data_IF_955771908637
#
_entry.id   IF_955771908637
#
_cell.length_a   1.000
_cell.length_b   1.000
_cell.length_c   1.000
_cell.angle_alpha   90.00
_cell.angle_beta   90.00
_cell.angle_gamma   90.00
#
_symmetry.space_group_name_H-M   'P 1'
#
loop_
_entity.id
_entity.type
_entity.pdbx_description
1 polymer ?
#
# COMPACT_ATOMS: atom_id res chain seq x y z
N UNK A 1 35.06 -46.87 -12.51
CA UNK A 1 35.06 -45.51 -12.59
C UNK A 1 33.64 -45.23 -13.13
N UNK A 2 33.24 -44.47 -11.63
CA UNK A 2 31.25 -44.16 -11.73
C UNK A 2 31.05 -42.53 -12.32
N UNK A 3 30.79 -42.34 -13.48
CA UNK A 3 30.34 -41.43 -14.39
C UNK A 3 29.46 -41.19 -13.30
N UNK A 4 29.48 -40.36 -12.33
CA UNK A 4 28.47 -39.88 -11.82
C UNK A 4 28.10 -38.42 -12.69
N UNK A 5 26.64 -38.40 -13.45
CA UNK A 5 26.13 -37.81 -14.00
C UNK A 5 26.03 -36.66 -13.68
N UNK A 6 27.27 -35.76 -14.69
CA UNK A 6 27.26 -34.29 -14.73
C UNK A 6 26.14 -33.40 -15.31
N UNK A 7 25.22 -34.19 -16.01
CA UNK A 7 24.08 -33.70 -16.27
C UNK A 7 23.25 -33.35 -15.05
N UNK A 8 23.37 -34.23 -14.38
CA UNK A 8 21.65 -33.82 -13.04
C UNK A 8 22.44 -32.59 -12.38
N UNK A 9 23.78 -32.02 -11.86
CA UNK A 9 24.38 -31.23 -11.60
C UNK A 9 23.30 -29.93 -12.53
N UNK A 10 23.81 -29.83 -13.47
CA UNK A 10 23.49 -28.77 -14.40
C UNK A 10 21.71 -28.19 -14.36
N UNK A 11 21.07 -29.44 -14.13
CA UNK A 11 19.55 -29.14 -13.91
C UNK A 11 18.99 -27.99 -12.54
N UNK A 12 19.61 -28.47 -11.46
CA UNK A 12 19.64 -27.54 -10.04
C UNK A 12 20.13 -26.15 -10.74
N UNK A 13 20.95 -26.03 -11.15
CA UNK A 13 21.40 -24.63 -11.21
C UNK A 13 20.72 -23.54 -12.13
N UNK A 14 19.78 -24.18 -13.29
CA UNK A 14 18.79 -23.09 -13.57
C UNK A 14 17.51 -23.24 -13.21
N UNK A 15 17.42 -23.51 -12.08
CA UNK A 15 15.77 -23.42 -11.29
C UNK A 15 15.93 -22.53 -10.55
N UNK A 16 16.82 -21.13 -10.38
CA UNK A 16 16.97 -20.43 -9.61
C UNK A 16 16.77 -18.59 -10.61
N UNK A 17 16.22 -18.56 -11.72
CA UNK A 17 16.03 -17.50 -12.55
C UNK A 17 14.62 -17.51 -12.33
N UNK A 18 13.88 -15.66 -12.10
CA UNK A 18 12.79 -14.94 -12.21
C UNK A 18 11.51 -15.43 -11.40
N UNK A 19 12.18 -14.68 -10.25
CA UNK A 19 10.94 -14.27 -9.28
C UNK A 19 10.45 -12.59 -9.85
N UNK A 20 10.86 -12.53 -10.86
CA UNK A 20 10.20 -10.80 -11.03
C UNK A 20 9.16 -10.84 -10.52
N UNK A 21 8.71 -10.29 -9.58
CA UNK A 21 7.11 -9.62 -9.12
C UNK A 21 7.58 -8.41 -9.56
N UNK A 22 7.47 -7.70 -10.89
CA UNK A 22 6.66 -6.37 -10.95
C UNK A 22 5.32 -6.29 -11.45
N UNK A 23 4.45 -6.36 -10.51
CA UNK A 23 3.49 -5.84 -10.62
C UNK A 23 3.08 -4.35 -9.54
N UNK A 24 3.90 -3.20 -10.17
CA UNK A 24 3.11 -1.79 -10.35
C UNK A 24 2.04 -1.74 -10.83
N UNK A 25 1.03 -2.62 -11.02
CA UNK A 25 -0.25 -2.50 -12.05
C UNK A 25 -1.05 -1.68 -10.57
N UNK A 26 -1.32 -0.32 -10.91
CA UNK A 26 -2.57 0.20 -10.48
C UNK A 26 -4.16 -0.13 -10.36
N UNK A 27 -4.26 -0.79 -9.60
CA UNK A 27 -5.67 -1.62 -9.33
C UNK A 27 -6.41 -0.50 -9.76
N UNK A 28 -7.67 -0.78 -10.40
CA UNK A 28 -8.80 -0.39 -10.82
C UNK A 28 -8.87 0.17 -9.44
N UNK A 29 -9.29 1.80 -9.69
CA UNK A 29 -9.73 2.52 -8.23
C UNK A 29 -10.74 2.09 -7.80
N UNK A 30 -10.69 1.31 -6.49
CA UNK A 30 -11.73 0.84 -5.80
C UNK A 30 -12.44 1.71 -5.20
N UNK A 31 -13.85 2.20 -5.51
CA UNK A 31 -14.71 2.79 -4.98
C UNK A 31 -15.17 2.69 -3.04
N UNK A 32 -15.44 3.64 -2.23
CA UNK A 32 -15.43 3.58 -1.27
C UNK A 32 -16.43 2.76 -0.78
N UNK A 33 -17.82 2.10 -1.47
CA UNK A 33 -18.28 1.05 -1.43
C UNK A 33 -18.13 0.12 -1.32
N UNK A 34 -17.21 -0.57 -2.79
CA UNK A 34 -16.64 -1.33 -2.96
C UNK A 34 -15.28 -1.88 -1.48
N UNK A 35 -14.74 -0.72 -1.57
CA UNK A 35 -14.07 -1.08 -0.32
C UNK A 35 -14.58 -1.49 1.32
N UNK A 36 -16.18 -0.86 1.48
CA UNK A 36 -16.50 -0.97 2.49
C UNK A 36 -17.35 -2.95 2.47
N UNK A 37 -17.74 -2.93 1.60
CA UNK A 37 -18.25 -4.01 1.11
C UNK A 37 -16.42 -5.40 1.55
N UNK A 38 -15.67 -5.43 1.22
CA UNK A 38 -14.58 -6.01 1.61
C UNK A 38 -13.91 -5.73 3.00
N UNK A 39 -14.29 -5.13 4.01
CA UNK A 39 -14.06 -4.98 5.12
C UNK A 39 -12.66 -3.72 4.52
N UNK A 40 -11.85 -3.01 3.55
CA UNK A 40 -11.17 -2.29 3.11
C UNK A 40 -10.66 -0.95 4.21
N UNK A 41 -9.69 -0.67 3.53
CA UNK A 41 -9.42 0.24 4.63
C UNK A 41 -9.41 1.46 3.72
N UNK A 42 -9.45 2.88 3.83
CA UNK A 42 -9.16 3.78 3.61
C UNK A 42 -7.95 4.37 4.36
N UNK A 43 -6.95 5.08 3.38
CA UNK A 43 -6.04 5.63 4.13
C UNK A 43 -5.67 7.19 3.15
N UNK A 44 -5.61 8.06 3.90
CA UNK A 44 -5.81 9.18 3.59
C UNK A 44 -4.57 9.65 3.78
N UNK A 45 -4.38 10.44 2.23
CA UNK A 45 -2.49 10.87 2.40
C UNK A 45 -2.68 12.44 2.65
N UNK A 46 -3.14 13.08 3.00
CA UNK A 46 -3.61 14.58 2.53
C UNK A 46 -2.57 15.05 3.59
N UNK A 47 -2.50 16.53 3.58
CA UNK A 47 -2.06 16.88 5.18
C UNK A 47 -3.03 16.44 6.79
N UNK A 48 -2.76 16.24 8.03
CA UNK A 48 -3.69 16.01 8.92
C UNK A 48 -4.72 17.19 9.21
N UNK A 49 -4.42 18.45 8.81
CA UNK A 49 -5.26 19.65 9.24
C UNK A 49 -6.42 19.21 7.89
N UNK A 50 -6.50 18.86 6.60
CA UNK A 50 -7.63 18.45 5.86
C UNK A 50 -8.23 16.99 6.07
N UNK A 51 -7.60 16.31 6.86
CA UNK A 51 -8.50 15.26 7.35
C UNK A 51 -8.80 15.54 8.52
N UNK A 52 -9.01 16.36 9.48
CA UNK A 52 -8.96 16.75 10.38
C UNK A 52 -10.35 17.89 10.58
N UNK A 53 -10.88 17.87 8.89
CA UNK A 53 -11.87 19.31 9.05
C UNK A 53 -11.71 20.22 8.01
N UNK A 54 -10.04 20.74 7.47
CA UNK A 54 -9.88 22.27 7.30
C UNK A 54 -10.41 21.85 5.65
N UNK A 55 -11.21 22.79 5.36
CA UNK A 55 -11.40 23.07 3.90
C UNK A 55 -10.46 23.03 2.77
N UNK A 56 -9.97 22.54 1.64
CA UNK A 56 -9.11 22.64 0.41
C UNK A 56 -9.00 23.77 -0.24
N UNK A 57 -10.19 24.54 0.19
CA UNK A 57 -10.85 25.50 -1.00
C UNK A 57 -11.90 25.99 -0.29
N UNK A 58 -12.70 26.83 -0.20
CA UNK A 58 -14.06 27.60 -0.20
C UNK A 58 -15.19 26.70 -0.06
N UNK A 59 -15.83 26.39 0.61
CA UNK A 59 -16.84 25.60 0.83
C UNK A 59 -16.58 24.41 0.15
N UNK A 60 -15.92 23.67 0.18
CA UNK A 60 -15.17 22.41 -0.25
C UNK A 60 -15.32 21.07 0.68
N UNK A 61 -15.57 19.35 0.07
CA UNK A 61 -15.32 19.08 1.19
C UNK A 61 -14.45 18.93 2.18
N UNK A 62 -15.18 18.62 4.04
CA UNK A 62 -14.23 18.93 5.13
C UNK A 62 -14.03 17.39 5.72
N UNK A 63 -13.03 17.09 6.27
CA UNK A 63 -12.83 15.78 6.96
C UNK A 63 -12.42 14.90 5.75
N UNK A 64 -12.90 13.51 6.48
CA UNK A 64 -12.58 12.57 5.70
C UNK A 64 -13.01 11.50 5.57
N UNK A 65 -12.93 10.18 4.52
CA UNK A 65 -14.14 8.92 4.49
C UNK A 65 -14.47 8.50 5.73
N UNK A 66 -15.54 7.66 6.08
CA UNK A 66 -15.58 7.36 7.55
C UNK A 66 -14.42 5.92 7.45
N UNK A 67 -14.33 5.18 9.02
CA UNK A 67 -12.59 4.89 9.45
C UNK A 67 -11.45 4.90 8.47
N UNK A 68 -11.36 5.91 7.35
CA UNK A 68 -10.05 6.90 7.12
C UNK A 68 -9.26 6.48 8.21
N UNK A 69 -7.96 6.27 7.72
CA UNK A 69 -6.96 6.20 8.67
C UNK A 69 -5.70 7.78 8.01
N UNK A 70 -5.15 8.35 9.03
CA UNK A 70 -4.23 9.53 8.52
C UNK A 70 -2.97 9.44 7.86
N UNK A 71 -2.42 8.79 6.85
CA UNK A 71 -0.85 8.91 6.81
C UNK A 71 -0.32 9.92 5.72
N UNK A 72 -0.08 11.13 6.16
CA UNK A 72 0.09 12.11 5.45
C UNK A 72 1.62 11.76 4.48
N UNK A 73 1.46 11.73 2.84
CA UNK A 73 2.44 11.80 1.68
C UNK A 73 3.43 12.70 2.60
N UNK A 74 3.51 13.44 3.09
CA UNK A 74 4.32 14.20 3.58
C UNK A 74 5.13 14.06 4.63
N UNK A 75 4.80 13.26 5.39
CA UNK A 75 5.33 12.13 6.31
C UNK A 75 6.62 10.94 5.75
N UNK A 76 5.79 10.53 4.94
CA UNK A 76 6.80 9.52 4.35
C UNK A 76 8.72 9.53 4.04
N UNK A 77 8.67 11.06 3.72
CA UNK A 77 10.24 11.15 3.89
C UNK A 77 11.00 11.65 5.07
N UNK A 78 10.14 11.23 5.92
CA UNK A 78 10.35 11.52 7.38
C UNK A 78 10.22 9.96 8.17
N UNK A 79 9.72 9.24 7.92
CA UNK A 79 9.39 7.99 8.64
C UNK A 79 10.81 6.95 7.83
N UNK A 80 10.99 5.86 8.91
CA UNK A 80 11.92 5.17 8.63
C UNK A 80 10.41 3.70 8.62
N UNK A 81 11.12 2.80 8.07
CA UNK A 81 10.62 1.70 7.69
C UNK A 81 9.76 1.18 8.81
N UNK A 82 10.57 1.17 9.69
CA UNK A 82 10.31 0.45 11.34
C UNK A 82 9.09 1.62 11.68
N UNK A 83 9.25 3.01 11.92
CA UNK A 83 8.22 3.49 12.21
C UNK A 83 6.49 3.17 11.48
N UNK A 84 7.16 3.10 9.71
CA UNK A 84 6.02 3.08 9.18
C UNK A 84 5.43 1.47 9.47
N UNK A 85 6.15 0.51 9.41
CA UNK A 85 5.88 -0.80 9.93
C UNK A 85 5.22 -0.74 11.88
N UNK A 86 4.95 -0.22 12.27
CA UNK A 86 4.84 0.51 13.18
C UNK A 86 3.43 0.84 13.78
N UNK A 87 2.95 1.91 12.67
CA UNK A 87 2.28 2.51 12.73
C UNK A 87 1.63 1.55 11.52
N UNK A 88 1.56 0.80 10.87
CA UNK A 88 0.71 -0.08 10.37
C UNK A 88 0.40 -1.23 11.15
N UNK A 89 1.05 -1.84 11.97
CA UNK A 89 0.42 -2.25 13.26
C UNK A 89 -0.32 -1.94 14.25
N UNK A 90 -0.01 -0.51 14.50
CA UNK A 90 -0.85 0.52 15.62
C UNK A 90 -2.52 0.30 15.28
N UNK A 91 -2.25 0.22 13.36
CA UNK A 91 -4.00 0.44 13.14
C UNK A 91 -4.41 -0.59 11.96
N UNK A 92 -3.77 -2.22 12.58
CA UNK A 92 -4.24 -3.20 12.37
C UNK A 92 -4.05 -3.57 11.18
N UNK A 93 -3.28 -2.63 10.19
CA UNK A 93 -3.83 -3.13 8.51
C UNK A 93 -2.82 -4.87 8.46
N UNK A 94 -4.06 -5.41 7.85
CA UNK A 94 -3.46 -6.67 7.12
C UNK A 94 -3.04 -6.09 5.95
N UNK A 95 -2.25 -7.80 5.48
CA UNK A 95 -1.41 -7.46 4.20
C UNK A 95 -2.53 -7.89 2.70
N UNK A 96 -3.86 -8.57 3.39
CA UNK A 96 -4.54 -8.82 2.63
C UNK A 96 -5.58 -8.51 1.99
N UNK A 97 -5.97 -7.47 2.96
CA UNK A 97 -7.29 -6.81 2.84
C UNK A 97 -7.00 -5.09 1.94
N UNK A 98 -7.62 -5.10 1.42
CA UNK A 98 -8.02 -4.19 0.01
C UNK A 98 -7.71 -2.83 0.84
N UNK A 99 -6.36 -2.02 0.16
CA UNK A 99 -6.71 -0.54 0.98
C UNK A 99 -6.76 0.38 -0.37
N UNK A 100 -7.28 1.42 0.04
CA UNK A 100 -7.49 2.52 -1.02
C UNK A 100 -6.81 3.81 -0.13
N UNK A 101 -6.03 4.25 -1.16
CA UNK A 101 -5.54 5.76 -1.05
C UNK A 101 -6.78 6.60 -1.10
N UNK A 102 -6.47 8.04 -0.82
CA UNK A 102 -7.04 9.04 -0.86
C UNK A 102 -6.22 10.31 -1.14
N UNK A 103 -5.72 10.80 -2.32
CA UNK A 103 -4.78 11.76 -2.86
C UNK A 103 -5.70 13.13 -2.63
N UNK A 104 -4.79 14.65 -2.69
CA UNK A 104 -4.91 15.60 -2.80
C UNK A 104 -4.98 15.73 -4.48
N UNK A 105 -6.40 16.18 -5.27
CA UNK A 105 -6.02 16.99 -6.69
C UNK A 105 -4.54 17.70 -6.89
N UNK A 106 -4.10 17.14 -7.51
CA UNK A 106 -2.74 18.02 -8.11
C UNK A 106 -1.69 18.48 -7.50
N UNK A 107 -0.71 17.23 -7.07
CA UNK A 107 0.44 17.12 -6.65
C UNK A 107 1.59 16.54 -8.06
#
# INVERSE_FOLDING_TARGET
MKRVSQLTALALLMGLAASTTCAAETMPALTLSHLQQQHGVAIDTRLSAYYNGWPQRANGPEGHEPQALNLSARWLGAMSDDQLRAWAKQHQLQSDTPHRAVRQPGG
#
